data_IF_449142091843
#
_entry.id   IF_449142091843
#
_cell.length_a   1.000
_cell.length_b   1.000
_cell.length_c   1.000
_cell.angle_alpha   90.00
_cell.angle_beta   90.00
_cell.angle_gamma   90.00
#
_symmetry.space_group_name_H-M   'P 1'
#
loop_
_entity.id
_entity.type
_entity.pdbx_description
1 polymer ?
#
# COMPACT_ATOMS: atom_id res chain seq x y z
N UNK A 1 -75.98 -63.52 19.91
CA UNK A 1 -75.58 -61.84 20.58
C UNK A 1 -74.21 -61.99 20.14
N UNK A 2 -73.66 -62.00 19.20
CA UNK A 2 -72.13 -61.39 18.87
C UNK A 2 -72.21 -60.15 17.63
N UNK A 3 -71.52 -59.11 18.44
CA UNK A 3 -71.64 -57.70 18.35
C UNK A 3 -69.83 -58.07 17.44
N UNK A 4 -69.91 -57.88 16.28
CA UNK A 4 -68.87 -57.36 15.40
C UNK A 4 -68.44 -56.13 15.57
N UNK A 5 -67.01 -56.58 15.96
CA UNK A 5 -66.88 -55.07 16.03
C UNK A 5 -65.48 -54.68 14.86
N UNK A 6 -65.81 -53.47 14.34
CA UNK A 6 -64.99 -52.71 12.68
C UNK A 6 -64.24 -51.99 13.19
N UNK A 7 -62.83 -52.49 12.67
CA UNK A 7 -61.91 -51.46 13.11
C UNK A 7 -61.34 -50.72 11.66
N UNK A 8 -61.60 -49.18 12.09
CA UNK A 8 -61.03 -48.49 10.98
C UNK A 8 -59.72 -47.81 11.65
N UNK A 9 -58.80 -48.20 9.82
CA UNK A 9 -57.66 -48.30 10.60
C UNK A 9 -57.66 -47.08 9.78
N UNK A 10 -56.97 -46.15 10.67
CA UNK A 10 -56.75 -44.56 10.58
C UNK A 10 -55.03 -44.15 10.08
N UNK A 11 -55.08 -44.04 8.65
CA UNK A 11 -53.89 -44.06 7.69
C UNK A 11 -53.43 -42.25 8.33
N UNK A 12 -52.45 -42.57 9.17
CA UNK A 12 -51.95 -40.93 9.31
C UNK A 12 -51.12 -41.00 8.38
N UNK A 13 -50.62 -39.80 7.92
CA UNK A 13 -49.47 -39.49 6.61
C UNK A 13 -48.73 -38.46 7.28
N UNK A 14 -47.60 -38.87 7.93
CA UNK A 14 -46.77 -38.50 8.51
C UNK A 14 -46.06 -37.37 7.42
N UNK A 15 -46.55 -35.93 6.89
CA UNK A 15 -45.62 -35.35 6.23
C UNK A 15 -44.19 -34.90 7.25
N UNK A 16 -43.26 -35.44 6.93
CA UNK A 16 -42.18 -35.16 7.44
C UNK A 16 -41.72 -33.74 7.15
N UNK A 17 -41.30 -32.53 7.66
CA UNK A 17 -41.22 -31.03 7.36
C UNK A 17 -39.50 -31.09 7.73
N UNK A 18 -38.95 -31.56 6.28
CA UNK A 18 -37.53 -31.43 6.48
C UNK A 18 -37.46 -29.96 6.53
N UNK A 19 -37.11 -29.17 7.76
CA UNK A 19 -36.26 -28.14 7.87
C UNK A 19 -34.99 -28.23 7.11
N UNK A 20 -34.99 -26.89 6.15
CA UNK A 20 -33.45 -27.28 5.81
C UNK A 20 -32.72 -25.87 6.54
N UNK A 21 -31.55 -26.72 7.65
CA UNK A 21 -30.51 -26.05 7.77
C UNK A 21 -30.05 -25.48 6.75
N UNK A 22 -30.28 -24.10 6.77
CA UNK A 22 -29.64 -23.08 5.89
C UNK A 22 -28.21 -23.09 6.56
N UNK A 23 -27.34 -23.70 6.13
CA UNK A 23 -25.62 -23.99 6.98
C UNK A 23 -25.76 -22.18 6.41
N UNK A 24 -25.09 -21.63 7.06
CA UNK A 24 -24.31 -20.28 6.49
C UNK A 24 -22.76 -20.71 6.17
N UNK A 25 -22.89 -21.04 5.09
CA UNK A 25 -21.44 -21.24 4.47
C UNK A 25 -20.99 -20.04 4.47
N UNK A 26 -20.10 -19.45 5.69
CA UNK A 26 -19.13 -18.37 6.19
C UNK A 26 -18.56 -18.18 5.01
N UNK A 27 -18.67 -17.32 3.55
CA UNK A 27 -18.04 -17.33 2.43
C UNK A 27 -16.43 -16.43 3.11
N UNK A 28 -15.67 -17.51 3.14
CA UNK A 28 -14.31 -16.65 2.83
C UNK A 28 -14.65 -15.84 1.89
N UNK A 29 -14.32 -13.92 2.29
CA UNK A 29 -14.54 -12.88 1.32
C UNK A 29 -12.74 -13.18 0.78
N UNK A 30 -13.00 -13.63 -0.39
CA UNK A 30 -12.11 -13.67 -1.65
C UNK A 30 -11.33 -12.41 -1.38
N UNK A 31 -9.95 -12.34 -1.47
CA UNK A 31 -9.41 -11.08 -0.26
C UNK A 31 -9.17 -10.25 -1.64
N UNK A 32 -9.32 -9.10 -1.22
CA UNK A 32 -9.64 -7.56 -2.19
C UNK A 32 -8.74 -7.51 -3.00
N UNK A 33 -9.22 -7.37 -4.34
CA UNK A 33 -7.61 -7.09 -5.60
C UNK A 33 -7.35 -6.33 -5.01
N UNK A 34 -5.75 -5.93 -5.60
CA UNK A 34 -5.24 -5.40 -5.36
C UNK A 34 -4.24 -5.09 -6.36
N UNK A 35 -4.44 -3.91 -6.87
CA UNK A 35 -4.04 -2.80 -8.03
C UNK A 35 -2.49 -2.21 -7.64
N UNK A 36 -1.28 -2.11 -8.65
CA UNK A 36 -0.15 -1.24 -8.45
C UNK A 36 -0.34 -0.11 -9.14
N UNK A 37 -0.47 1.06 -8.71
CA UNK A 37 -0.81 2.34 -9.92
C UNK A 37 0.74 2.85 -9.90
N UNK A 38 1.21 2.25 -10.89
CA UNK A 38 2.46 2.49 -11.77
C UNK A 38 2.51 4.08 -12.36
N UNK A 39 2.12 4.53 -12.60
CA UNK A 39 1.80 5.97 -13.42
C UNK A 39 2.10 6.93 -11.93
N UNK A 40 1.19 6.93 -10.91
CA UNK A 40 1.26 7.07 -9.71
C UNK A 40 2.40 7.64 -9.17
N UNK A 41 3.31 6.43 -8.86
CA UNK A 41 4.48 6.47 -8.59
C UNK A 41 5.65 6.67 -9.57
N UNK A 42 5.34 6.81 -10.67
CA UNK A 42 6.14 7.67 -11.61
C UNK A 42 5.98 9.33 -11.35
N UNK A 43 5.06 9.61 -11.36
CA UNK A 43 5.01 10.63 -11.18
C UNK A 43 5.04 11.54 -10.10
N UNK A 44 4.95 10.64 -8.64
CA UNK A 44 5.33 10.92 -7.31
C UNK A 44 7.03 11.01 -7.11
N UNK A 45 7.63 10.57 -7.88
CA UNK A 45 9.33 10.55 -8.09
C UNK A 45 9.77 11.40 -8.91
N UNK A 46 8.73 11.86 -9.82
CA UNK A 46 9.27 12.73 -11.23
C UNK A 46 9.12 14.25 -10.08
N UNK A 47 7.91 14.27 -9.12
CA UNK A 47 7.64 15.79 -8.17
C UNK A 47 8.93 15.94 -7.33
N UNK A 48 8.86 15.07 -6.41
CA UNK A 48 9.81 14.61 -5.63
C UNK A 48 11.21 15.26 -5.99
N UNK A 49 11.81 14.81 -7.45
CA UNK A 49 12.89 15.20 -8.05
C UNK A 49 13.33 16.77 -7.91
N UNK A 50 12.12 16.95 -8.93
CA UNK A 50 11.36 18.06 -9.44
C UNK A 50 11.57 19.42 -7.88
N UNK A 51 11.04 18.78 -6.82
CA UNK A 51 10.79 19.54 -5.64
C UNK A 51 12.56 19.71 -4.95
N UNK A 52 13.51 18.22 -4.77
CA UNK A 52 14.77 18.48 -4.66
C UNK A 52 15.51 19.05 -5.38
N UNK A 53 15.27 19.24 -6.62
CA UNK A 53 16.01 20.02 -7.39
C UNK A 53 15.94 21.46 -6.96
N UNK A 54 14.87 22.27 -7.22
CA UNK A 54 13.96 23.55 -6.62
C UNK A 54 14.94 23.87 -5.44
N UNK A 55 15.78 23.16 -4.54
CA UNK A 55 16.20 23.39 -3.15
C UNK A 55 17.39 23.09 -3.39
N UNK A 56 18.22 23.14 -4.82
CA UNK A 56 19.38 22.64 -5.01
C UNK A 56 20.20 21.36 -4.40
N UNK A 57 19.55 20.26 -4.17
CA UNK A 57 19.74 19.17 -3.87
C UNK A 57 19.67 18.28 -5.02
N UNK A 58 20.37 17.09 -4.89
CA UNK A 58 20.52 15.66 -6.32
C UNK A 58 19.47 15.33 -5.66
N UNK A 59 19.37 15.21 -7.50
CA UNK A 59 17.66 14.36 -7.44
C UNK A 59 18.08 12.90 -7.47
N UNK A 60 17.24 11.89 -6.95
CA UNK A 60 17.21 10.60 -6.56
C UNK A 60 17.49 9.67 -7.76
N UNK A 61 18.18 8.60 -8.16
CA UNK A 61 18.25 7.91 -8.92
C UNK A 61 16.67 6.77 -8.36
N UNK A 62 16.28 6.00 -9.58
CA UNK A 62 15.24 4.97 -9.37
C UNK A 62 15.98 3.47 -8.55
N UNK A 63 15.91 2.73 -7.88
CA UNK A 63 16.40 1.92 -7.30
C UNK A 63 15.15 0.59 -7.16
N UNK A 64 15.66 -0.44 -8.10
CA UNK A 64 14.55 -1.58 -8.41
C UNK A 64 14.35 -2.35 -7.28
N UNK A 65 15.41 -2.65 -5.74
CA UNK A 65 15.60 -2.59 -4.72
C UNK A 65 14.97 -2.47 -3.92
N UNK A 66 14.88 -0.87 -3.95
CA UNK A 66 14.24 -0.26 -3.32
C UNK A 66 12.30 -0.09 -3.44
N UNK A 67 12.19 -0.27 -4.56
CA UNK A 67 10.71 -0.07 -4.68
C UNK A 67 10.31 -1.96 -4.91
N UNK A 68 10.75 -2.48 -4.52
CA UNK A 68 10.46 -4.05 -4.14
C UNK A 68 10.15 -4.22 -3.08
N UNK A 69 11.27 -3.09 -2.21
CA UNK A 69 11.08 -3.11 -0.29
C UNK A 69 9.14 -2.54 -0.63
N UNK A 70 9.27 -1.35 -0.97
CA UNK A 70 7.83 -0.72 -0.55
C UNK A 70 6.39 -1.22 -1.45
N UNK A 71 6.85 -1.80 -2.34
CA UNK A 71 5.69 -2.35 -2.92
C UNK A 71 5.45 -3.74 -1.62
N UNK A 72 6.27 -4.66 -1.34
CA UNK A 72 6.03 -5.41 -0.73
C UNK A 72 5.53 -4.67 0.71
N UNK A 73 5.81 -3.98 1.37
CA UNK A 73 4.98 -3.16 2.33
C UNK A 73 4.06 -2.76 2.34
N UNK A 74 3.63 -1.77 1.23
CA UNK A 74 2.60 -1.37 0.72
C UNK A 74 1.32 -2.90 0.55
N UNK A 75 1.91 -3.78 -0.19
CA UNK A 75 1.00 -4.77 0.01
C UNK A 75 0.85 -5.32 1.57
N UNK A 76 1.51 -5.87 2.01
CA UNK A 76 1.69 -6.73 3.82
C UNK A 76 0.37 -5.69 4.26
N UNK A 77 0.77 -4.10 4.05
CA UNK A 77 -0.50 -3.24 5.16
C UNK A 77 -1.67 -3.61 4.83
N UNK A 78 -1.93 -3.36 3.01
CA UNK A 78 -3.14 -3.92 2.71
C UNK A 78 -3.51 -5.40 3.10
N UNK A 79 -3.32 -6.09 2.40
CA UNK A 79 -3.18 -7.79 2.59
C UNK A 79 -4.10 -7.89 4.78
N UNK A 80 -2.65 -7.36 5.80
CA UNK A 80 -3.26 -7.47 6.69
C UNK A 80 -3.74 -6.50 7.53
N UNK A 81 -4.18 -5.74 6.77
CA UNK A 81 -5.12 -4.40 7.36
C UNK A 81 -4.40 -3.29 8.76
N UNK A 82 -3.12 -2.93 8.57
CA UNK A 82 -2.28 -2.42 9.73
C UNK A 82 -1.50 -1.29 8.77
N UNK A 83 -1.23 0.19 9.34
CA UNK A 83 -0.46 0.74 8.86
C UNK A 83 0.56 1.44 9.59
N UNK A 84 1.73 0.84 9.37
CA UNK A 84 2.74 0.90 10.48
C UNK A 84 4.61 1.05 9.62
N UNK A 85 5.31 1.90 10.13
CA UNK A 85 6.33 1.26 9.53
C UNK A 85 6.71 -0.03 9.77
N UNK A 86 6.68 -0.35 10.81
CA UNK A 86 6.83 -1.46 11.30
C UNK A 86 6.40 -3.00 10.40
N UNK A 87 7.08 -4.05 10.06
CA UNK A 87 6.93 -5.54 9.36
C UNK A 87 5.45 -5.84 10.26
N UNK A 88 4.15 -6.08 10.01
CA UNK A 88 3.73 -7.28 10.79
C UNK A 88 4.00 -8.37 11.74
N UNK A 89 4.76 -8.93 11.66
CA UNK A 89 5.62 -9.54 12.74
C UNK A 89 6.28 -8.59 13.70
N UNK A 90 6.14 -7.56 14.21
CA UNK A 90 7.27 -5.93 14.55
C UNK A 90 8.68 -5.68 14.31
N UNK A 91 8.94 -6.52 12.78
CA UNK A 91 10.30 -6.39 12.51
C UNK A 91 10.15 -4.54 12.06
N UNK A 92 11.61 -4.24 12.57
CA UNK A 92 12.07 -2.51 12.28
C UNK A 92 11.98 -2.46 11.10
N UNK A 93 11.43 -1.54 9.63
CA UNK A 93 11.30 -1.41 8.39
C UNK A 93 12.74 -2.04 7.85
N UNK A 94 13.67 -1.20 8.59
CA UNK A 94 15.28 -1.26 7.76
C UNK A 94 15.67 -2.97 7.44
N UNK A 95 14.97 -3.45 8.69
CA UNK A 95 15.07 -5.04 8.64
C UNK A 95 14.79 -5.90 6.96
N UNK A 96 13.30 -5.33 6.88
CA UNK A 96 12.42 -5.52 5.61
C UNK A 96 13.20 -5.10 4.57
N UNK A 97 13.82 -3.51 4.38
CA UNK A 97 14.41 -2.74 3.30
C UNK A 97 15.83 -3.55 3.10
N UNK A 98 16.62 -4.27 3.70
CA UNK A 98 18.05 -5.26 3.55
C UNK A 98 18.04 -6.32 2.89
N UNK A 99 16.79 -6.95 2.93
CA UNK A 99 15.90 -8.12 2.32
C UNK A 99 16.16 -7.72 0.67
N UNK A 100 15.86 -6.79 0.46
CA UNK A 100 15.82 -6.33 -1.01
C UNK A 100 16.95 -5.15 -1.44
N UNK A 101 17.29 -4.21 -1.03
CA UNK A 101 18.30 -3.42 -0.77
C UNK A 101 19.46 -3.72 0.37
N UNK A 102 20.32 -4.69 -0.29
CA UNK A 102 21.42 -5.41 0.71
C UNK A 102 22.79 -4.23 1.18
N UNK A 103 22.90 -4.40 2.35
CA UNK A 103 24.01 -3.85 2.60
C UNK A 103 25.82 -4.29 2.32
N UNK A 104 25.40 -6.00 2.02
CA UNK A 104 26.57 -6.67 1.96
C UNK A 104 27.25 -6.05 0.70
N UNK A 105 28.51 -5.91 0.83
CA UNK A 105 29.90 -5.42 -0.68
C UNK A 105 29.91 -3.87 -0.22
N UNK A 106 28.72 -2.91 0.60
CA UNK A 106 29.20 -1.74 1.06
C UNK A 106 29.57 -1.65 1.99
N UNK A 107 30.48 -0.24 2.27
CA UNK A 107 31.46 -0.13 3.23
C UNK A 107 30.26 1.08 3.91
N UNK A 108 29.32 1.69 3.44
CA UNK A 108 27.96 2.25 4.11
C UNK A 108 26.63 1.99 3.45
N UNK A 109 25.89 2.08 4.50
CA UNK A 109 24.48 1.58 4.14
C UNK A 109 23.54 2.52 5.08
N UNK A 110 22.21 3.30 4.51
CA UNK A 110 21.56 3.96 4.94
C UNK A 110 20.26 3.77 4.18
N UNK A 111 19.19 3.67 5.30
CA UNK A 111 17.60 4.06 4.43
C UNK A 111 16.70 4.87 5.40
N UNK A 112 16.10 5.10 4.28
CA UNK A 112 14.94 5.86 5.59
C UNK A 112 13.55 5.49 4.73
N UNK A 113 12.19 5.96 5.09
CA UNK A 113 11.10 5.84 4.78
C UNK A 113 9.78 6.81 5.04
N UNK A 114 9.16 6.87 3.85
CA UNK A 114 7.79 7.27 4.33
C UNK A 114 6.58 6.60 3.79
N UNK A 115 5.71 7.10 4.49
CA UNK A 115 3.81 6.21 4.52
C UNK A 115 2.85 7.14 4.38
N UNK A 116 2.08 6.62 3.31
CA UNK A 116 0.83 7.78 3.38
C UNK A 116 -0.20 6.17 3.13
N UNK A 117 -1.45 6.54 3.54
CA UNK A 117 -2.72 5.94 3.08
C UNK A 117 -3.64 6.85 2.86
N UNK A 118 -4.79 7.14 2.05
CA UNK A 118 -5.66 7.82 1.73
C UNK A 118 -7.11 6.62 1.46
N UNK A 119 -8.35 6.93 2.16
CA UNK A 119 -9.35 6.18 1.09
C UNK A 119 -9.69 7.21 -0.19
N UNK A 120 -10.09 6.55 -1.32
CA UNK A 120 -10.36 7.15 -2.57
C UNK A 120 -9.21 7.83 -3.41
N UNK A 121 -9.41 8.28 -4.71
CA UNK A 121 -8.49 9.22 -5.34
C UNK A 121 -7.37 10.15 -4.58
N UNK A 122 -6.15 10.49 -5.00
CA UNK A 122 -4.83 11.11 -4.50
C UNK A 122 -3.99 10.99 -5.73
N UNK A 123 -4.09 12.52 -5.95
CA UNK A 123 -2.84 12.59 -7.30
C UNK A 123 -1.11 12.92 -6.69
N UNK A 124 -0.20 12.62 -7.06
CA UNK A 124 0.87 12.85 -7.11
C UNK A 124 1.15 14.24 -6.06
N UNK A 125 0.56 15.11 -6.57
CA UNK A 125 0.95 16.33 -6.28
C UNK A 125 0.43 16.72 -4.77
N UNK A 126 -0.73 15.89 -4.52
CA UNK A 126 -1.28 15.97 -3.37
C UNK A 126 -0.03 14.87 -1.87
N UNK A 127 0.19 13.69 -2.47
CA UNK A 127 1.19 12.90 -1.79
C UNK A 127 2.26 13.54 -1.86
N UNK A 128 2.82 14.20 -2.40
CA UNK A 128 3.93 15.25 -2.46
C UNK A 128 4.10 16.34 -1.49
N UNK A 129 2.68 17.38 -1.79
CA UNK A 129 2.10 18.14 -0.70
C UNK A 129 1.66 17.51 1.31
N UNK A 130 1.41 16.56 1.33
CA UNK A 130 1.01 16.04 2.72
C UNK A 130 2.50 15.69 3.29
N UNK A 131 3.07 14.95 2.78
CA UNK A 131 4.97 14.43 3.08
C UNK A 131 5.31 15.59 3.48
N UNK A 132 5.57 17.00 2.31
CA UNK A 132 5.92 18.60 2.59
C UNK A 132 5.17 19.01 3.69
N UNK A 133 3.99 19.32 3.86
CA UNK A 133 3.65 19.55 5.44
C UNK A 133 3.94 18.79 6.59
N UNK A 134 4.25 17.89 6.60
CA UNK A 134 4.63 16.73 7.88
C UNK A 134 6.55 16.58 7.84
N UNK A 135 6.55 17.31 9.24
CA UNK A 135 8.17 17.92 9.52
C UNK A 135 9.15 16.72 9.20
N UNK A 136 8.70 15.35 10.11
CA UNK A 136 9.33 14.32 9.38
C UNK A 136 10.05 13.57 8.11
N UNK A 137 8.30 13.73 7.52
CA UNK A 137 8.50 13.08 6.07
C UNK A 137 8.74 14.17 5.35
N UNK A 138 9.14 15.96 5.67
CA UNK A 138 10.00 16.52 4.74
C UNK A 138 11.44 16.10 4.93
N UNK A 139 11.87 16.01 6.19
CA UNK A 139 13.16 15.77 6.56
C UNK A 139 13.68 15.11 5.39
N UNK A 140 12.77 13.59 5.75
CA UNK A 140 13.52 12.55 4.67
C UNK A 140 13.06 12.67 3.26
N UNK A 141 12.58 13.17 2.75
CA UNK A 141 12.13 13.97 1.59
C UNK A 141 13.50 14.85 0.72
N UNK A 142 13.99 15.62 2.17
CA UNK A 142 14.85 16.88 1.91
C UNK A 142 16.15 15.98 1.98
N UNK A 143 16.56 14.99 2.51
CA UNK A 143 17.43 14.90 3.37
C UNK A 143 18.83 14.80 2.32
N UNK A 144 20.22 15.62 2.25
CA UNK A 144 21.06 15.43 1.11
C UNK A 144 21.79 14.36 1.10
N UNK A 145 21.43 12.93 2.15
CA UNK A 145 22.33 11.91 2.27
C UNK A 145 21.88 10.91 1.45
N UNK A 146 20.37 10.64 1.21
CA UNK A 146 19.98 10.07 -0.05
C UNK A 146 20.67 9.80 -1.02
N UNK A 147 20.86 9.02 -1.81
CA UNK A 147 21.07 8.74 -3.72
C UNK A 147 20.10 8.32 -4.28
N UNK A 148 19.20 7.27 -3.60
CA UNK A 148 18.37 6.10 -4.46
C UNK A 148 17.02 6.32 -4.05
N UNK A 149 16.09 6.14 -4.34
CA UNK A 149 14.46 5.89 -4.26
C UNK A 149 13.80 4.96 -4.12
N UNK A 150 12.90 4.12 -3.94
CA UNK A 150 11.82 3.04 -4.47
C UNK A 150 10.54 3.75 -3.79
N UNK A 151 9.34 3.41 -4.40
CA UNK A 151 7.92 3.72 -4.23
C UNK A 151 7.35 2.35 -4.82
N UNK A 152 5.92 2.27 -3.33
CA UNK A 152 5.33 1.17 -3.78
C UNK A 152 3.75 1.66 -3.37
N UNK A 153 3.11 2.14 -4.69
CA UNK A 153 2.04 2.77 -4.25
C UNK A 153 0.36 1.24 -4.86
N UNK A 154 -0.14 0.93 -4.10
CA UNK A 154 -1.01 -0.21 -4.43
C UNK A 154 -2.93 0.54 -3.61
N UNK A 155 -3.46 -0.22 -4.04
CA UNK A 155 -4.71 0.23 -4.30
C UNK A 155 -5.50 -1.10 -3.74
N UNK A 156 -6.38 -0.86 -2.94
CA UNK A 156 -7.32 -2.67 -2.61
C UNK A 156 -8.32 -1.46 -3.02
N UNK A 157 -9.70 -2.60 -3.51
CA UNK A 157 -11.17 -2.32 -3.37
C UNK A 157 -11.84 -2.03 -2.05
N UNK A 158 -11.05 -3.05 -0.99
CA UNK A 158 -11.42 -2.69 0.17
C UNK A 158 -10.26 -3.75 0.94
N UNK A 159 -9.91 -2.79 2.37
CA UNK A 159 -8.72 -3.46 3.08
C UNK A 159 -9.61 -3.44 4.37
N UNK A 160 -9.35 -4.22 5.34
CA UNK A 160 -9.53 -4.51 6.71
C UNK A 160 -9.13 -3.80 7.73
N UNK A 161 -9.00 -4.08 9.71
CA UNK A 161 -8.61 -3.85 10.36
C UNK A 161 -8.01 -2.44 10.62
N UNK A 162 -7.01 -1.77 10.38
CA UNK A 162 -6.89 -0.17 10.47
C UNK A 162 -7.74 0.85 9.01
N UNK A 163 -8.21 0.35 7.93
CA UNK A 163 -8.57 0.45 6.88
C UNK A 163 -9.96 0.57 7.02
N UNK A 164 -10.93 -0.19 7.87
CA UNK A 164 -12.36 -0.17 8.00
C UNK A 164 -12.87 -0.86 7.08
N UNK A 165 -12.49 -1.59 6.25
CA UNK A 165 -13.27 -2.51 5.24
C UNK A 165 -13.33 -1.41 3.77
N UNK A 166 -13.06 -0.38 3.53
CA UNK A 166 -12.75 0.95 2.95
C UNK A 166 -11.87 0.46 1.52
N UNK A 167 -12.16 0.90 0.16
CA UNK A 167 -11.37 1.13 -0.64
C UNK A 167 -9.51 1.78 -0.14
N UNK A 168 -8.65 1.49 -0.27
CA UNK A 168 -7.54 2.33 0.29
C UNK A 168 -6.45 2.00 -0.49
N UNK A 169 -5.80 2.90 -0.75
CA UNK A 169 -5.23 3.30 -1.31
C UNK A 169 -4.00 3.71 0.00
N UNK A 170 -2.78 2.30 -0.37
CA UNK A 170 -1.39 2.47 0.47
C UNK A 170 -0.21 3.16 -0.74
N UNK A 171 0.79 4.29 0.05
CA UNK A 171 2.20 4.42 -0.79
C UNK A 171 3.10 4.43 0.53
N UNK A 172 3.74 3.37 -0.05
CA UNK A 172 5.37 3.18 0.43
C UNK A 172 6.17 4.13 -0.48
N UNK A 173 7.09 4.87 0.06
CA UNK A 173 8.80 5.26 -0.26
C UNK A 173 9.96 4.72 0.65
N UNK A 174 10.67 4.11 0.12
CA UNK A 174 12.28 3.89 0.16
C UNK A 174 13.13 4.85 0.06
N UNK A 175 14.01 5.32 1.05
CA UNK A 175 15.31 6.09 0.43
C UNK A 175 16.21 5.26 1.06
N UNK A 176 17.20 5.22 0.08
CA UNK A 176 18.56 4.51 -0.11
C UNK A 176 19.59 5.91 -0.15
N UNK A 177 20.81 4.76 0.61
CA UNK A 177 22.37 5.60 0.26
C UNK A 177 23.21 4.47 0.48
N UNK A 178 23.97 3.78 -0.71
CA UNK A 178 25.16 2.66 0.19
C UNK A 178 26.40 3.39 -0.56
N UNK A 179 27.50 3.35 -0.22
CA UNK A 179 29.16 3.27 -0.90
C UNK A 179 29.83 2.54 -0.58
N UNK A 180 31.11 3.13 -0.88
CA UNK A 180 32.47 2.40 -1.31
C UNK A 180 32.19 0.75 -1.24
N UNK A 181 33.03 -0.05 -0.75
CA UNK A 181 33.39 -1.63 -1.51
C UNK A 181 33.11 -2.21 -2.49
N UNK A 182 32.94 -3.49 -2.41
CA UNK A 182 33.05 -3.80 -3.99
C UNK A 182 31.34 -3.77 -4.81
N UNK A 183 30.03 -3.68 -3.75
CA UNK A 183 28.95 -3.65 -4.04
C UNK A 183 28.65 -2.60 -5.34
N UNK A 184 29.06 -1.66 -5.59
CA UNK A 184 28.79 -0.32 -6.70
C UNK A 184 27.88 -0.86 -7.91
N UNK A 185 26.91 -0.92 -7.74
CA UNK A 185 26.11 -1.27 -9.43
C UNK A 185 26.51 -0.24 -9.97
N UNK A 186 26.32 0.45 -10.99
CA UNK A 186 26.04 1.39 -11.77
C UNK A 186 24.73 1.55 -11.89
N UNK A 187 24.03 2.85 -10.91
CA UNK A 187 22.97 3.46 -10.95
C UNK A 187 22.96 4.40 -12.15
N UNK A 188 21.60 4.12 -13.20
CA UNK A 188 21.55 4.87 -14.65
C UNK A 188 20.06 5.37 -13.97
N UNK A 189 20.81 6.94 -14.02
CA UNK A 189 20.16 8.20 -14.09
C UNK A 189 18.77 8.24 -14.94
N UNK A 190 17.80 7.76 -14.31
CA UNK A 190 16.14 8.54 -15.12
C UNK A 190 16.19 10.02 -15.34
N UNK A 191 16.64 10.27 -16.11
CA UNK A 191 16.44 12.10 -17.01
C UNK A 191 14.61 11.79 -16.96
N UNK A 192 13.82 13.41 -15.67
CA UNK A 192 12.91 13.90 -15.86
C UNK A 192 12.79 13.72 -16.97
N UNK A 193 11.19 13.09 -17.52
CA UNK A 193 10.88 13.45 -19.29
C UNK A 193 10.44 14.87 -19.05
N UNK A 194 10.39 15.44 -20.14
CA UNK A 194 9.04 16.84 -20.13
C UNK A 194 8.02 16.62 -19.92
N UNK A 195 7.71 17.33 -18.99
CA UNK A 195 6.38 16.96 -18.36
C UNK A 195 5.34 17.79 -19.95
N UNK A 196 4.47 17.08 -21.13
CA UNK A 196 3.50 17.66 -22.46
C UNK A 196 2.31 18.45 -21.56
N UNK A 197 2.44 20.26 -21.24
CA UNK A 197 1.38 20.67 -21.28
C UNK A 197 0.63 20.35 -19.81
N UNK A 198 0.77 21.26 -18.94
CA UNK A 198 -0.18 21.83 -18.10
C UNK A 198 -2.06 22.06 -18.35
N UNK A 199 -2.26 20.84 -18.10
CA UNK A 199 -3.63 20.58 -18.12
C UNK A 199 -4.44 21.35 -16.91
N UNK A 200 -5.34 22.35 -17.21
CA UNK A 200 -6.08 22.98 -16.33
C UNK A 200 -6.67 22.24 -15.10
N UNK A 201 -6.19 23.08 -14.35
CA UNK A 201 -6.68 22.30 -12.56
C UNK A 201 -8.11 21.91 -12.77
N UNK A 202 -8.05 20.50 -12.53
CA UNK A 202 -9.67 20.14 -12.43
C UNK A 202 -10.87 20.71 -11.22
N UNK A 203 -11.87 20.96 -11.21
CA UNK A 203 -13.04 21.69 -10.38
C UNK A 203 -12.34 21.35 -8.91
N UNK A 204 -12.84 22.13 -7.44
CA UNK A 204 -12.81 21.98 -6.80
C UNK A 204 -13.12 20.10 -6.01
N UNK A 205 -12.65 19.91 -5.72
CA UNK A 205 -13.19 18.11 -5.41
C UNK A 205 -13.86 18.43 -3.59
N UNK A 206 -14.98 17.98 -4.08
CA UNK A 206 -15.61 17.36 -2.52
C UNK A 206 -14.57 16.91 -1.52
N UNK A 207 -14.83 17.34 -0.22
CA UNK A 207 -14.36 17.13 1.09
C UNK A 207 -13.37 15.95 0.63
N UNK A 208 -11.75 16.49 0.64
CA UNK A 208 -10.77 15.49 0.74
C UNK A 208 -11.35 14.60 2.56
N UNK A 209 -11.33 13.22 2.32
CA UNK A 209 -11.00 12.40 3.69
C UNK A 209 -9.74 12.34 3.87
N UNK A 210 -9.39 12.43 5.24
CA UNK A 210 -8.81 12.77 6.06
C UNK A 210 -6.91 11.62 5.57
N UNK A 211 -6.19 12.30 5.27
CA UNK A 211 -4.58 11.74 4.88
C UNK A 211 -3.99 11.23 5.93
N UNK A 212 -3.91 9.94 6.36
CA UNK A 212 -3.09 9.68 7.58
C UNK A 212 -1.74 9.80 7.09
N UNK A 213 -0.95 10.19 8.02
CA UNK A 213 0.23 10.00 7.33
C UNK A 213 0.95 9.15 9.03
N UNK A 214 2.15 7.74 8.63
CA UNK A 214 2.91 7.50 9.27
C UNK A 214 4.19 7.99 9.92
N UNK A 215 4.44 8.40 11.08
CA UNK A 215 5.54 9.22 11.63
C UNK A 215 6.60 8.07 12.17
#
# INVERSE_FOLDING_TARGET
MKRAMVLFALLLAVTGLIAGQAGATGGATAPAATARLQTLEQDVVSRLNATRVSRGLRPLALSDDLQSAAVSHSRSMLADGYFEHESRDGSPFFVRVKRYYAAAGFDTWSVGENLLYTTGEVSAAQVIKAWLDSPSHRENMLSPAWREVGIGALQASSAGGTFGGEQTLVVTMDFGSRSGGTGQKTVKLVKPKPNPRSTPAPPPVRRLLPVTIGV
#
